data_IF_537102311270
#
_entry.id   IF_537102311270
#
_cell.length_a   1.000
_cell.length_b   1.000
_cell.length_c   1.000
_cell.angle_alpha   90.00
_cell.angle_beta   90.00
_cell.angle_gamma   90.00
#
_symmetry.space_group_name_H-M   'P 1'
#
loop_
_entity.id
_entity.type
_entity.pdbx_description
1 polymer ?
#
# COMPACT_ATOMS: atom_id res chain seq x y z
N UNK A 1 9.78 42.22 -6.22
CA UNK A 1 9.08 41.25 -7.43
C UNK A 1 9.83 40.36 -7.37
N UNK A 2 8.71 38.54 -7.71
CA UNK A 2 9.88 37.52 -7.49
C UNK A 2 10.52 37.53 -9.20
N UNK A 3 11.41 37.00 -9.44
CA UNK A 3 12.42 37.39 -10.01
C UNK A 3 11.90 36.17 -11.04
N UNK A 4 11.54 36.22 -12.24
CA UNK A 4 11.02 34.67 -12.90
C UNK A 4 11.97 33.91 -13.33
N UNK A 5 13.60 35.06 -13.44
CA UNK A 5 14.36 33.57 -13.89
C UNK A 5 15.27 33.04 -13.20
N UNK A 6 15.43 33.62 -11.58
CA UNK A 6 15.72 32.99 -10.36
C UNK A 6 15.11 31.65 -10.15
N UNK A 7 13.10 31.81 -10.36
CA UNK A 7 12.69 30.58 -9.84
C UNK A 7 13.08 29.53 -10.77
N UNK A 8 13.05 30.14 -12.56
CA UNK A 8 13.22 28.84 -13.00
C UNK A 8 14.96 28.11 -13.20
N UNK A 9 15.98 29.05 -12.64
CA UNK A 9 17.21 28.21 -12.71
C UNK A 9 16.80 27.67 -11.07
N UNK A 10 16.33 28.03 -10.20
CA UNK A 10 16.02 27.27 -8.78
C UNK A 10 15.30 26.11 -8.81
N UNK A 11 14.24 25.91 -9.61
CA UNK A 11 13.35 25.09 -9.39
C UNK A 11 13.24 23.98 -10.90
N UNK A 12 13.88 24.80 -12.09
CA UNK A 12 13.36 23.95 -13.50
C UNK A 12 15.08 24.00 -14.09
N UNK A 13 15.30 24.01 -13.55
CA UNK A 13 17.10 23.74 -14.61
C UNK A 13 17.14 22.46 -15.34
N UNK A 14 17.59 22.74 -16.56
CA UNK A 14 17.03 21.36 -17.80
C UNK A 14 18.55 21.04 -17.48
N UNK A 15 19.62 21.42 -17.12
CA UNK A 15 21.07 20.60 -17.06
C UNK A 15 20.91 20.14 -15.79
N UNK A 16 20.79 20.21 -14.99
CA UNK A 16 21.03 20.10 -13.34
C UNK A 16 19.63 18.61 -14.00
N UNK A 17 18.47 18.72 -14.45
CA UNK A 17 17.94 17.64 -14.25
C UNK A 17 18.22 16.25 -15.23
N UNK A 18 19.13 17.00 -16.53
CA UNK A 18 19.60 15.94 -17.59
C UNK A 18 20.96 15.15 -16.62
N UNK A 19 21.18 15.60 -15.94
CA UNK A 19 22.92 15.12 -15.00
C UNK A 19 22.11 13.89 -14.04
N UNK A 20 20.80 14.18 -13.73
CA UNK A 20 20.44 13.62 -11.62
C UNK A 20 19.08 12.27 -13.24
N UNK A 21 18.80 12.60 -14.19
CA UNK A 21 17.81 11.62 -14.64
C UNK A 21 18.17 10.30 -14.56
N UNK A 22 19.10 9.48 -14.42
CA UNK A 22 19.14 8.48 -14.48
C UNK A 22 18.94 7.75 -13.08
N UNK A 23 19.58 8.59 -12.16
CA UNK A 23 19.45 8.32 -10.69
C UNK A 23 17.63 8.32 -10.18
N UNK A 24 17.09 8.81 -11.19
CA UNK A 24 15.42 9.35 -10.95
C UNK A 24 14.98 8.12 -11.38
N UNK A 25 15.09 7.97 -12.22
CA UNK A 25 14.52 6.39 -13.23
C UNK A 25 15.15 5.34 -12.09
N UNK A 26 16.06 5.36 -11.68
CA UNK A 26 16.13 4.34 -10.52
C UNK A 26 15.73 4.11 -9.48
N UNK A 27 14.88 4.95 -8.81
CA UNK A 27 14.55 5.71 -7.66
C UNK A 27 13.04 5.02 -8.32
N UNK A 28 12.28 5.65 -9.31
CA UNK A 28 10.75 5.62 -9.70
C UNK A 28 10.71 3.95 -10.08
N UNK A 29 11.91 3.25 -10.75
CA UNK A 29 11.61 1.73 -10.68
C UNK A 29 11.30 0.76 -9.29
N UNK A 30 12.46 1.25 -8.30
CA UNK A 30 12.37 0.67 -6.83
C UNK A 30 11.08 0.94 -6.65
N UNK A 31 10.77 2.17 -6.53
CA UNK A 31 9.34 2.52 -5.80
C UNK A 31 8.18 1.97 -6.74
N UNK A 32 8.20 1.10 -7.93
CA UNK A 32 7.34 0.64 -9.16
C UNK A 32 7.30 -1.07 -8.13
N UNK A 33 8.56 -1.38 -8.10
CA UNK A 33 9.65 -2.59 -7.93
C UNK A 33 8.32 -2.85 -6.23
N UNK A 34 8.26 -1.80 -5.15
CA UNK A 34 8.14 -1.55 -4.13
C UNK A 34 6.63 -1.89 -4.09
N UNK A 35 5.80 -0.87 -4.83
CA UNK A 35 3.92 -1.13 -5.10
C UNK A 35 4.27 -2.79 -5.12
N UNK A 36 4.77 -3.45 -6.25
CA UNK A 36 3.84 -4.73 -6.94
C UNK A 36 4.23 -5.48 -5.92
N UNK A 37 5.20 -5.77 -5.06
CA UNK A 37 5.47 -6.58 -3.75
C UNK A 37 4.57 -6.21 -2.85
N UNK A 38 4.77 -4.98 -2.26
CA UNK A 38 3.39 -4.49 -1.00
C UNK A 38 2.10 -4.83 -1.41
N UNK A 39 1.27 -4.53 -2.43
CA UNK A 39 -0.10 -4.30 -2.65
C UNK A 39 -0.39 -6.12 -2.95
N UNK A 40 0.40 -6.92 -3.89
CA UNK A 40 -0.60 -8.33 -3.51
C UNK A 40 -0.36 -8.75 -2.25
N UNK A 41 1.46 -8.23 -1.38
CA UNK A 41 1.26 -9.51 -0.18
C UNK A 41 0.30 -8.81 1.13
N UNK A 42 -0.04 -7.47 0.91
CA UNK A 42 -0.70 -6.37 1.99
C UNK A 42 -2.41 -6.99 1.48
N UNK A 43 -2.77 -7.72 0.50
CA UNK A 43 -4.27 -7.75 0.29
C UNK A 43 -4.02 -9.55 0.41
N UNK A 44 -3.11 -10.46 0.37
CA UNK A 44 -3.61 -11.55 0.26
C UNK A 44 -3.45 -11.74 1.93
N UNK A 45 -2.57 -11.04 2.63
CA UNK A 45 -2.43 -10.98 4.46
C UNK A 45 -3.79 -10.75 4.43
N UNK A 46 -3.97 -9.66 4.37
CA UNK A 46 -5.44 -9.62 4.78
C UNK A 46 -6.80 -10.21 4.25
N UNK A 47 -6.74 -10.96 3.28
CA UNK A 47 -7.90 -11.48 2.43
C UNK A 47 -7.59 -13.16 4.03
N UNK A 48 -6.67 -13.84 3.69
CA UNK A 48 -6.13 -14.28 4.77
C UNK A 48 -6.68 -13.99 5.88
N UNK A 49 -6.24 -13.35 6.55
CA UNK A 49 -6.77 -12.66 8.00
C UNK A 49 -8.16 -12.77 8.72
N UNK A 50 -8.97 -11.64 7.63
CA UNK A 50 -10.88 -11.96 7.63
C UNK A 50 -11.17 -13.19 7.15
N UNK A 51 -10.36 -13.72 6.23
CA UNK A 51 -10.88 -15.30 6.31
C UNK A 51 -11.04 -16.25 7.61
N UNK A 52 -9.81 -16.26 8.11
CA UNK A 52 -9.51 -16.65 9.55
C UNK A 52 -10.54 -16.47 10.43
N UNK A 53 -10.49 -15.24 10.50
CA UNK A 53 -11.37 -13.88 11.72
C UNK A 53 -12.73 -14.46 11.45
N UNK A 54 -12.85 -15.46 10.52
CA UNK A 54 -14.63 -15.42 9.79
C UNK A 54 -14.89 -17.16 10.27
N UNK A 55 -14.01 -18.20 11.09
CA UNK A 55 -14.55 -19.67 11.73
C UNK A 55 -14.85 -19.48 13.38
N UNK A 56 -14.67 -17.88 13.83
CA UNK A 56 -15.13 -17.33 15.28
C UNK A 56 -14.64 -18.64 15.97
N UNK A 57 -13.38 -18.88 16.08
CA UNK A 57 -12.13 -19.60 17.23
C UNK A 57 -12.42 -18.98 17.82
N UNK A 58 -12.92 -18.44 19.24
CA UNK A 58 -12.60 -17.53 19.97
C UNK A 58 -11.17 -16.62 20.40
N UNK A 59 -10.45 -17.66 20.96
CA UNK A 59 -8.64 -17.77 21.44
C UNK A 59 -8.11 -16.92 19.87
N UNK A 60 -8.13 -17.57 18.67
CA UNK A 60 -7.54 -17.14 17.37
C UNK A 60 -8.22 -15.64 16.93
N UNK A 61 -9.44 -15.56 17.10
CA UNK A 61 -10.03 -14.35 16.95
C UNK A 61 -9.49 -13.10 17.99
N UNK A 62 -9.84 -13.60 19.02
CA UNK A 62 -8.87 -12.36 20.00
C UNK A 62 -7.80 -11.99 19.99
N UNK A 63 -7.03 -13.14 19.66
CA UNK A 63 -5.32 -12.45 18.97
C UNK A 63 -5.48 -11.75 17.70
N UNK A 64 -6.17 -11.93 16.57
CA UNK A 64 -6.24 -11.72 15.32
C UNK A 64 -7.10 -9.73 15.63
N UNK A 65 -7.58 -9.79 16.63
CA UNK A 65 -8.11 -8.61 16.92
C UNK A 65 -7.18 -7.82 17.36
N UNK A 66 -5.96 -7.91 18.08
CA UNK A 66 -5.18 -7.64 18.92
C UNK A 66 -4.40 -7.33 17.64
N UNK A 67 -4.18 -8.21 16.85
CA UNK A 67 -2.61 -7.82 15.97
C UNK A 67 -3.44 -6.83 15.08
N UNK A 68 -4.67 -7.16 14.51
CA UNK A 68 -4.51 -5.84 13.15
C UNK A 68 -5.17 -4.58 13.93
N UNK A 69 -5.67 -4.52 15.61
CA UNK A 69 -5.88 -3.00 15.95
C UNK A 69 -4.60 -2.63 16.29
N UNK A 70 -3.24 -3.27 16.89
CA UNK A 70 -1.79 -2.84 16.82
C UNK A 70 -1.53 -2.73 15.65
N UNK A 71 -1.54 -3.14 14.35
CA UNK A 71 -0.50 -2.37 13.39
C UNK A 71 -1.92 -1.26 12.24
N UNK A 72 -3.07 -1.15 12.67
CA UNK A 72 -3.33 0.17 12.39
C UNK A 72 -3.60 1.25 13.24
N UNK A 73 -3.11 0.79 14.70
CA UNK A 73 -2.88 2.23 15.56
C UNK A 73 -1.51 2.87 15.46
N UNK A 74 -0.27 2.32 14.51
CA UNK A 74 0.81 2.59 14.82
C UNK A 74 0.95 3.34 13.26
N UNK A 75 1.45 4.70 13.31
CA UNK A 75 1.72 5.57 12.62
C UNK A 75 2.90 4.55 11.39
N UNK A 76 2.31 4.63 10.50
CA UNK A 76 3.07 3.92 9.27
C UNK A 76 4.43 4.23 9.07
N UNK A 77 5.28 5.77 8.91
CA UNK A 77 6.56 5.98 9.29
C UNK A 77 7.12 5.81 11.01
N UNK A 78 6.00 5.34 12.23
CA UNK A 78 7.24 4.96 13.12
C UNK A 78 7.10 3.76 12.93
N UNK A 79 6.44 3.07 12.54
CA UNK A 79 6.27 1.13 12.16
C UNK A 79 7.48 1.22 11.14
N UNK A 80 8.00 1.70 10.30
CA UNK A 80 8.93 1.52 9.41
C UNK A 80 10.33 2.00 10.46
N UNK A 81 10.08 3.07 11.11
CA UNK A 81 11.41 3.57 11.93
C UNK A 81 11.90 2.11 13.02
N UNK A 82 10.95 1.14 13.77
CA UNK A 82 10.91 0.52 14.88
C UNK A 82 11.00 -0.76 13.72
N UNK A 83 10.65 -1.08 12.91
CA UNK A 83 11.06 -2.11 11.82
C UNK A 83 12.89 -2.13 11.17
N UNK A 84 12.90 -1.00 10.86
CA UNK A 84 14.46 -0.76 10.27
C UNK A 84 15.54 -0.60 11.47
N UNK A 85 15.32 -0.18 12.58
CA UNK A 85 16.30 0.16 13.54
C UNK A 85 15.83 -0.74 14.80
N UNK A 86 15.05 -1.39 15.26
CA UNK A 86 14.48 -1.90 16.35
C UNK A 86 15.25 -3.75 15.95
N UNK A 87 15.07 -3.96 14.92
CA UNK A 87 15.31 -5.57 14.42
C UNK A 87 16.89 -5.93 14.33
N UNK A 88 17.89 -5.30 14.32
CA UNK A 88 19.18 -5.28 14.44
C UNK A 88 19.55 -4.93 16.45
N UNK A 89 18.70 -4.96 17.14
CA UNK A 89 19.08 -5.08 18.31
C UNK A 89 18.33 -6.60 18.89
N UNK A 90 17.64 -7.18 18.28
CA UNK A 90 17.32 -8.79 18.05
C UNK A 90 18.39 -9.56 17.47
N UNK A 91 19.26 -8.84 16.59
CA UNK A 91 20.69 -9.25 15.94
C UNK A 91 19.88 -10.05 14.41
N UNK A 92 19.03 -9.31 14.14
CA UNK A 92 18.45 -9.53 12.82
C UNK A 92 18.92 -8.13 12.01
N UNK A 93 19.67 -8.20 10.73
CA UNK A 93 19.99 -7.26 10.06
C UNK A 93 19.10 -7.33 8.81
N UNK A 94 18.37 -6.96 8.96
CA UNK A 94 17.14 -6.58 7.28
C UNK A 94 17.28 -5.80 6.49
N UNK A 95 17.65 -6.29 5.48
CA UNK A 95 17.76 -5.69 4.00
C UNK A 95 16.62 -3.97 3.82
N UNK A 96 16.88 -2.98 3.92
CA UNK A 96 15.69 -1.57 4.17
C UNK A 96 14.65 -2.22 2.96
N UNK A 97 14.69 -2.85 1.76
CA UNK A 97 13.29 -3.37 0.87
C UNK A 97 13.03 -4.38 1.93
N UNK A 98 13.01 -5.25 2.26
CA UNK A 98 12.69 -6.47 2.95
C UNK A 98 11.80 -5.61 4.57
N UNK A 99 12.63 -5.03 5.38
CA UNK A 99 11.99 -4.08 6.27
C UNK A 99 10.91 -3.66 6.14
N UNK A 100 10.85 -2.76 4.99
CA UNK A 100 9.75 -1.96 4.34
C UNK A 100 9.03 -2.97 3.93
N UNK A 101 9.03 -4.04 3.40
CA UNK A 101 7.93 -5.03 2.55
C UNK A 101 7.08 -5.81 4.18
N UNK A 102 7.71 -5.65 5.22
CA UNK A 102 6.93 -6.33 6.20
C UNK A 102 6.27 -5.28 6.78
N UNK A 103 6.87 -4.14 7.21
CA UNK A 103 6.13 -3.30 7.95
C UNK A 103 4.84 -3.12 7.08
N UNK A 104 5.06 -2.82 5.57
CA UNK A 104 4.11 -2.50 4.80
C UNK A 104 2.47 -3.47 4.95
N UNK A 105 3.36 -5.00 4.66
CA UNK A 105 2.64 -5.78 4.45
C UNK A 105 1.83 -5.89 5.65
N UNK A 106 2.73 -6.08 6.95
CA UNK A 106 1.37 -6.08 8.66
C UNK A 106 0.49 -4.70 8.46
N UNK A 107 1.20 -3.47 8.11
CA UNK A 107 0.43 -2.34 8.52
C UNK A 107 -1.23 -2.51 7.47
N UNK A 108 -0.62 -2.74 6.16
CA UNK A 108 -2.00 -2.47 5.13
C UNK A 108 -2.38 -3.81 4.99
N UNK A 109 -2.20 -4.86 5.36
CA UNK A 109 -2.94 -6.37 5.40
C UNK A 109 -3.60 -5.88 6.65
N UNK A 110 -3.13 -5.89 7.20
CA UNK A 110 -4.41 -5.45 9.01
C UNK A 110 -5.47 -4.37 8.44
N UNK A 111 -5.55 -3.68 7.50
CA UNK A 111 -6.36 -2.48 6.68
C UNK A 111 -7.61 -3.08 6.21
N UNK A 112 -6.73 -4.07 5.27
CA UNK A 112 -7.18 -4.88 4.23
C UNK A 112 -8.06 -6.00 4.74
N UNK A 113 -7.62 -6.95 5.75
CA UNK A 113 -8.05 -7.88 6.19
C UNK A 113 -9.67 -7.11 7.37
N UNK A 114 -9.59 -5.78 7.75
CA UNK A 114 -10.79 -5.86 8.39
C UNK A 114 -11.83 -5.08 7.26
N UNK A 115 -11.42 -4.16 5.88
CA UNK A 115 -12.52 -3.81 5.16
C UNK A 115 -13.27 -5.68 4.31
N UNK A 116 -12.10 -6.73 4.27
CA UNK A 116 -12.70 -7.79 3.58
C UNK A 116 -13.61 -8.44 4.74
N UNK A 117 -13.04 -8.19 6.35
CA UNK A 117 -14.35 -8.92 6.93
C UNK A 117 -15.61 -8.22 7.44
N UNK A 118 -15.86 -6.88 6.97
CA UNK A 118 -16.90 -5.86 7.03
C UNK A 118 -17.35 -6.50 5.81
N UNK A 119 -16.82 -6.75 4.69
CA UNK A 119 -17.82 -7.37 3.58
C UNK A 119 -18.02 -8.64 3.70
N UNK A 120 -17.17 -9.54 4.50
CA UNK A 120 -17.98 -10.96 4.28
C UNK A 120 -19.08 -10.79 5.58
N UNK A 121 -18.86 -10.12 6.71
CA UNK A 121 -20.15 -9.98 7.34
C UNK A 121 -21.59 -8.70 6.89
N UNK A 122 -21.36 -8.43 5.40
CA UNK A 122 -22.39 -7.41 4.92
C UNK A 122 -23.21 -8.86 3.99
N UNK A 123 -22.72 -10.03 4.18
CA UNK A 123 -23.76 -10.97 3.41
C UNK A 123 -24.29 -11.73 4.02
N UNK A 124 -25.74 -11.80 3.62
CA UNK A 124 -26.66 -12.45 4.36
C UNK A 124 -26.29 -13.66 4.69
N UNK A 125 -26.51 -14.02 6.26
CA UNK A 125 -26.52 -15.36 6.41
C UNK A 125 -27.06 -17.00 5.47
N UNK A 126 -27.94 -16.59 5.34
CA UNK A 126 -28.44 -17.60 3.94
C UNK A 126 -27.72 -17.79 2.94
N UNK A 127 -27.15 -17.02 2.72
CA UNK A 127 -26.05 -17.13 1.30
C UNK A 127 -24.99 -18.62 1.72
N UNK A 128 -25.04 -18.50 3.11
CA UNK A 128 -23.85 -19.71 3.76
C UNK A 128 -24.87 -20.98 4.01
N UNK A 129 -25.96 -21.37 4.42
CA UNK A 129 -26.76 -22.00 4.15
C UNK A 129 -27.49 -22.38 3.02
N UNK A 130 -28.20 -21.48 1.88
CA UNK A 130 -27.73 -22.15 0.99
C UNK A 130 -26.28 -22.72 0.33
N UNK A 131 -25.49 -21.93 0.26
CA UNK A 131 -24.31 -22.67 -0.45
C UNK A 131 -23.78 -23.92 0.20
N UNK A 132 -24.45 -24.21 1.85
CA UNK A 132 -23.94 -25.43 2.14
C UNK A 132 -24.91 -26.62 2.03
N UNK A 133 -26.13 -26.20 1.74
CA UNK A 133 -27.09 -27.15 1.30
C UNK A 133 -27.40 -27.51 0.02
N UNK A 134 -26.35 -27.02 -0.82
CA UNK A 134 -25.92 -27.95 -2.06
C UNK A 134 -24.66 -28.77 -2.09
N UNK A 135 -24.13 -29.30 -0.72
CA UNK A 135 -23.12 -30.10 -0.42
C UNK A 135 -21.67 -30.02 -0.23
N UNK A 136 -21.67 -28.21 -0.05
CA UNK A 136 -20.27 -27.81 -0.22
C UNK A 136 -19.93 -27.61 1.46
N UNK A 137 -18.91 -27.94 1.93
CA UNK A 137 -18.07 -27.48 3.15
C UNK A 137 -18.31 -26.23 3.11
N UNK A 138 -17.98 -25.81 4.78
CA UNK A 138 -18.11 -24.66 5.41
C UNK A 138 -16.62 -23.60 4.43
N UNK A 139 -15.76 -24.30 4.19
CA UNK A 139 -14.45 -24.08 3.99
C UNK A 139 -14.90 -23.81 2.77
N UNK A 140 -14.96 -24.48 1.70
CA UNK A 140 -15.69 -24.23 0.38
C UNK A 140 -16.87 -23.49 -0.25
N UNK A 141 -18.08 -23.63 0.74
CA UNK A 141 -19.10 -22.58 0.97
C UNK A 141 -18.04 -20.71 0.85
N UNK A 142 -17.34 -21.09 1.85
CA UNK A 142 -16.35 -19.18 2.01
C UNK A 142 -15.60 -19.23 0.81
N UNK A 143 -15.02 -19.83 0.50
CA UNK A 143 -14.29 -19.58 -0.85
C UNK A 143 -14.83 -19.55 -2.23
N UNK A 144 -15.96 -20.17 -2.33
CA UNK A 144 -16.47 -19.98 -3.88
C UNK A 144 -17.61 -19.04 -3.98
N UNK A 145 -18.29 -19.09 -2.72
CA UNK A 145 -19.63 -18.58 -2.68
C UNK A 145 -19.31 -16.77 -2.16
N UNK A 146 -19.09 -17.35 -0.73
CA UNK A 146 -19.08 -15.63 0.20
C UNK A 146 -17.71 -14.84 -0.35
N UNK A 147 -16.74 -15.37 -0.22
CA UNK A 147 -15.44 -14.20 -0.24
C UNK A 147 -15.49 -13.90 -1.78
N UNK A 148 -15.36 -13.99 -2.64
CA UNK A 148 -16.17 -13.67 -3.87
C UNK A 148 -17.24 -12.51 -3.79
N UNK A 149 -18.10 -12.73 -3.50
CA UNK A 149 -18.99 -11.43 -3.05
C UNK A 149 -18.70 -10.64 -2.34
N UNK A 150 -18.19 -10.70 -0.88
CA UNK A 150 -17.59 -10.07 -0.16
C UNK A 150 -16.69 -9.01 -0.85
N UNK A 151 -14.86 -9.46 -1.65
CA UNK A 151 -14.37 -8.67 -2.16
C UNK A 151 -15.35 -7.94 -2.78
N UNK A 152 -16.10 -8.28 -4.03
CA UNK A 152 -16.90 -7.38 -5.02
C UNK A 152 -17.84 -6.32 -4.16
N UNK A 153 -18.16 -6.55 -2.85
CA UNK A 153 -18.82 -5.54 -2.18
C UNK A 153 -18.10 -4.20 -1.48
N UNK A 154 -16.79 -4.97 -1.34
CA UNK A 154 -15.51 -3.97 -1.08
C UNK A 154 -14.36 -3.56 -1.40
N UNK A 155 -15.01 -4.03 -2.97
CA UNK A 155 -13.82 -3.55 -3.68
C UNK A 155 -13.42 -1.63 -3.80
N UNK A 156 -14.69 -0.89 -3.71
CA UNK A 156 -14.29 0.87 -3.55
C UNK A 156 -13.33 1.02 -2.59
N UNK A 157 -13.56 0.54 -1.39
CA UNK A 157 -12.98 0.57 -0.28
C UNK A 157 -11.23 0.27 -0.09
N UNK A 158 -11.28 -1.23 -0.83
CA UNK A 158 -9.81 -2.16 -1.00
C UNK A 158 -9.25 -1.24 -1.92
N UNK A 159 -10.00 -0.57 -2.80
CA UNK A 159 -9.30 0.19 -4.05
C UNK A 159 -8.64 1.62 -3.15
N UNK A 160 -9.23 2.40 -2.81
CA UNK A 160 -8.80 3.47 -1.76
C UNK A 160 -7.45 3.74 -0.93
N UNK A 161 -7.57 1.65 -0.46
CA UNK A 161 -6.63 2.09 0.21
C UNK A 161 -5.59 1.76 -0.30
N UNK A 162 -5.46 0.85 -1.69
CA UNK A 162 -4.49 0.25 -2.50
C UNK A 162 -3.51 1.49 -3.02
N UNK A 163 -4.80 2.92 -3.28
CA UNK A 163 -4.06 4.01 -3.77
C UNK A 163 -3.53 4.68 -2.68
N UNK A 164 -3.50 4.65 -1.40
CA UNK A 164 -3.29 5.34 -0.01
C UNK A 164 -1.83 4.48 0.37
N UNK A 165 -1.70 3.02 0.02
CA UNK A 165 -0.48 2.64 -0.01
C UNK A 165 0.38 3.13 -0.81
N UNK A 166 0.31 2.85 -1.69
CA UNK A 166 0.97 3.69 -3.23
C UNK A 166 1.60 4.56 -2.57
N UNK A 167 0.98 5.54 -2.33
CA UNK A 167 1.36 7.22 -1.73
C UNK A 167 2.38 6.67 -0.65
N UNK A 168 2.05 5.80 0.07
CA UNK A 168 2.63 5.86 1.45
C UNK A 168 4.16 4.87 1.39
N UNK A 169 4.26 4.69 -0.19
CA UNK A 169 5.56 4.28 -0.28
C UNK A 169 6.72 5.44 -0.40
N UNK A 170 6.65 6.62 -0.60
CA UNK A 170 7.24 7.33 -0.43
C UNK A 170 8.13 7.97 0.82
N UNK A 171 7.35 7.40 1.55
CA UNK A 171 7.61 7.03 3.36
C UNK A 171 8.94 6.31 3.77
N UNK A 172 9.12 5.24 2.63
CA UNK A 172 9.95 4.77 3.04
C UNK A 172 11.73 5.35 2.77
N UNK A 173 11.79 6.47 2.06
CA UNK A 173 12.62 7.39 1.74
C UNK A 173 13.13 7.57 3.35
N UNK A 174 12.82 7.34 4.26
CA UNK A 174 13.16 8.24 5.59
C UNK A 174 14.21 6.68 6.15
N UNK A 175 13.70 5.61 6.23
CA UNK A 175 14.78 4.64 6.14
C UNK A 175 15.30 4.16 4.87
N UNK A 176 15.99 5.23 4.14
CA UNK A 176 16.72 5.39 3.68
C UNK A 176 16.97 4.12 2.09
N UNK A 177 15.83 3.55 1.96
CA UNK A 177 15.21 2.53 0.41
C UNK A 177 15.55 3.72 -0.67
N UNK A 178 16.27 3.40 -1.73
CA UNK A 178 16.48 4.16 -2.62
C UNK A 178 15.60 4.51 -3.60
N UNK A 179 14.03 4.69 -3.42
CA UNK A 179 13.10 5.01 -4.24
C UNK A 179 13.03 5.99 -4.69
N UNK A 180 12.20 6.65 -5.02
CA UNK A 180 11.82 7.87 -6.18
C UNK A 180 12.21 9.11 -4.79
N UNK A 181 11.80 9.06 -3.99
CA UNK A 181 11.74 10.45 -3.37
C UNK A 181 13.26 10.69 -2.70
N UNK A 182 13.85 9.24 -2.15
CA UNK A 182 15.11 8.97 -1.62
C UNK A 182 16.22 9.39 -2.74
N UNK A 183 15.89 9.12 -4.16
CA UNK A 183 16.67 9.43 -5.24
C UNK A 183 16.54 10.37 -5.25
N UNK A 184 15.40 12.01 -5.20
CA UNK A 184 15.53 13.09 -5.87
C UNK A 184 16.24 13.68 -4.82
N UNK A 185 15.75 13.31 -3.45
CA UNK A 185 17.40 13.81 -2.11
C UNK A 185 18.37 13.89 -2.47
N UNK A 186 19.05 12.52 -3.38
CA UNK A 186 20.34 12.38 -3.20
C UNK A 186 21.10 13.33 -3.84
N UNK A 187 19.79 12.88 -5.99
CA UNK A 187 20.22 14.25 -6.58
C UNK A 187 20.38 15.46 -6.21
N UNK A 188 19.53 16.06 -5.35
CA UNK A 188 19.42 17.45 -5.09
C UNK A 188 20.63 18.06 -4.49
N UNK A 189 20.84 17.51 -3.40
CA UNK A 189 22.44 17.27 -2.73
C UNK A 189 23.72 16.99 -3.84
N UNK A 190 24.03 16.24 -5.08
CA UNK A 190 24.53 16.20 -5.87
C UNK A 190 24.60 17.56 -6.58
N UNK A 191 23.29 17.86 -7.64
CA UNK A 191 23.50 19.11 -8.33
C UNK A 191 23.28 20.51 -7.24
N UNK A 192 23.02 20.05 -5.78
CA UNK A 192 22.99 21.49 -5.23
C UNK A 192 21.56 22.96 -5.55
N UNK A 193 20.69 22.20 -6.04
CA UNK A 193 19.60 22.38 -6.62
C UNK A 193 18.18 22.05 -6.39
N UNK A 194 17.01 22.61 -6.76
CA UNK A 194 15.67 22.29 -6.27
C UNK A 194 15.12 21.23 -7.34
N UNK A 195 15.60 21.65 -8.44
CA UNK A 195 14.82 20.77 -9.35
C UNK A 195 15.00 19.23 -9.80
N UNK A 196 15.41 18.70 -8.78
CA UNK A 196 15.38 17.05 -8.50
C UNK A 196 13.96 16.73 -7.93
N UNK A 197 13.58 17.83 -6.94
CA UNK A 197 12.57 17.59 -6.32
C UNK A 197 11.28 17.66 -6.47
N UNK A 198 11.39 18.67 -7.46
CA UNK A 198 10.49 19.21 -8.22
C UNK A 198 10.26 18.49 -9.83
N UNK A 199 10.90 17.69 -10.16
CA UNK A 199 11.07 16.17 -10.78
C UNK A 199 10.66 15.29 -10.60
N UNK A 200 10.68 14.87 -9.14
CA UNK A 200 10.03 13.56 -8.26
C UNK A 200 8.53 13.91 -8.01
N UNK A 201 8.43 15.44 -7.51
CA UNK A 201 6.81 15.79 -7.87
C UNK A 201 5.95 15.68 -8.33
N UNK A 202 6.55 16.14 -9.82
CA UNK A 202 5.86 15.94 -11.65
C UNK A 202 5.94 14.44 -11.76
N UNK A 203 6.93 13.92 -11.52
CA UNK A 203 6.57 12.08 -11.88
C UNK A 203 5.57 11.47 -10.86
N UNK A 204 5.55 12.18 -9.26
CA UNK A 204 4.73 11.19 -8.75
C UNK A 204 2.94 11.74 -9.09
N UNK A 205 3.15 12.96 -9.40
CA UNK A 205 1.65 13.10 -9.96
C UNK A 205 1.39 12.20 -11.20
N UNK A 206 2.14 12.38 -11.77
CA UNK A 206 1.96 11.89 -13.59
C UNK A 206 1.65 10.31 -13.58
N UNK A 207 2.41 9.71 -12.31
CA UNK A 207 1.97 7.74 -12.15
C UNK A 207 0.87 8.07 -11.56
N UNK A 208 0.79 8.86 -10.61
CA UNK A 208 -0.63 8.80 -9.72
C UNK A 208 -2.32 8.92 -10.16
N UNK A 209 -1.66 10.63 -10.80
CA UNK A 209 -3.36 11.25 -11.37
C UNK A 209 -4.18 10.34 -12.34
N UNK A 210 -3.33 9.67 -13.19
CA UNK A 210 -4.15 8.44 -13.87
C UNK A 210 -5.11 7.67 -13.17
N UNK A 211 -3.98 6.49 -12.53
CA UNK A 211 -4.37 5.59 -11.96
C UNK A 211 -5.99 6.19 -11.39
N UNK A 212 -5.68 7.03 -10.04
CA UNK A 212 -6.44 7.39 -9.04
C UNK A 212 -7.54 7.34 -10.01
N UNK A 213 -7.86 8.42 -11.29
CA UNK A 213 -9.15 8.69 -12.17
C UNK A 213 -9.34 6.73 -13.00
N UNK A 214 -8.10 6.39 -13.09
CA UNK A 214 -8.67 4.81 -13.94
C UNK A 214 -9.66 4.37 -12.98
N UNK A 215 -9.01 4.02 -11.48
CA UNK A 215 -9.86 3.51 -10.22
C UNK A 215 -11.39 3.97 -9.88
N UNK A 216 -11.01 5.00 -9.69
CA UNK A 216 -12.44 5.63 -9.66
C UNK A 216 -13.48 5.55 -10.79
N UNK A 217 -13.18 5.33 -12.12
CA UNK A 217 -14.19 4.92 -13.18
C UNK A 217 -14.43 3.50 -12.96
N UNK A 218 -13.17 2.84 -12.79
CA UNK A 218 -13.98 0.96 -12.03
C UNK A 218 -14.70 1.07 -11.20
N UNK A 219 -14.25 1.54 -9.97
CA UNK A 219 -15.52 1.90 -9.18
C UNK A 219 -16.82 2.13 -9.27
N UNK A 220 -17.24 3.82 -9.96
CA UNK A 220 -18.09 3.82 -10.42
C UNK A 220 -19.30 2.42 -11.33
N UNK A 221 -18.76 2.40 -12.37
CA UNK A 221 -18.81 1.03 -13.24
C UNK A 221 -20.02 -0.06 -12.70
N UNK A 222 -18.73 -0.94 -11.15
CA UNK A 222 -18.93 -1.88 -10.41
C UNK A 222 -20.38 -0.91 -9.54
N UNK A 223 -20.51 -0.09 -8.86
CA UNK A 223 -21.84 0.26 -8.35
C UNK A 223 -22.73 0.28 -9.19
N UNK A 224 -22.73 0.60 -10.73
CA UNK A 224 -23.71 0.71 -11.37
C UNK A 224 -24.13 -0.79 -12.11
N UNK A 225 -23.63 -0.97 -11.53
CA UNK A 225 -23.61 -2.88 -11.96
C UNK A 225 -24.21 -3.59 -10.93
N UNK A 226 -24.64 -3.29 -9.60
CA UNK A 226 -25.63 -3.36 -8.64
C UNK A 226 -26.63 -3.19 -8.53
#
# INVERSE_FOLDING_TARGET
MLDWEVIKFSFFNEDSLREVWPLLMSGWWMTVKLCLAVVPLGFCFGVFLATVHSFHIRALNWGLVVFVDFFRSIPPLVLLIYVTYGLPFFGWDVPPFAAVLVAFTFNSGSYYGEIVRAGIESIPAGQMEAARSTGLTRVQAMIYVILPQALRNVAPDLTSNTIELIKATSIASVVALPELLRMGRVAQGLVYNATPLMAVAAIYLLMLWPMVRLLSRLERRMMSAR
#
